data_IF_040351010203
#
_entry.id   IF_040351010203
#
_cell.length_a   1.000
_cell.length_b   1.000
_cell.length_c   1.000
_cell.angle_alpha   90.00
_cell.angle_beta   90.00
_cell.angle_gamma   90.00
#
_symmetry.space_group_name_H-M   'P 1'
#
loop_
_entity.id
_entity.type
_entity.pdbx_description
1 polymer ?
#
# COMPACT_ATOMS: atom_id res chain seq x y z
N UNK A 1 -9.49 5.61 17.47
CA UNK A 1 -7.78 5.81 17.53
C UNK A 1 -6.94 6.65 16.00
N UNK A 2 -6.42 7.46 15.89
CA UNK A 2 -6.08 8.07 14.81
C UNK A 2 -4.93 7.09 14.78
N UNK A 3 -4.81 6.12 13.97
CA UNK A 3 -3.33 5.04 13.45
C UNK A 3 -2.53 5.77 12.83
N UNK A 4 -2.86 6.94 12.15
CA UNK A 4 -1.87 7.65 11.09
C UNK A 4 -0.88 8.16 12.14
N UNK A 5 -1.49 8.97 13.59
CA UNK A 5 -0.75 9.69 14.56
C UNK A 5 0.15 8.71 15.31
N UNK A 6 -0.42 7.50 15.59
CA UNK A 6 0.17 6.24 16.21
C UNK A 6 1.60 5.59 15.19
N UNK A 7 0.69 5.32 14.02
CA UNK A 7 2.05 5.36 13.28
C UNK A 7 3.43 6.02 12.98
N UNK A 8 3.21 7.56 13.08
CA UNK A 8 4.04 8.94 13.24
C UNK A 8 4.92 8.54 14.57
N UNK A 9 4.02 8.34 15.63
CA UNK A 9 5.14 8.01 16.77
C UNK A 9 5.98 6.93 17.07
N UNK A 10 5.41 5.54 15.97
CA UNK A 10 5.92 4.09 15.75
C UNK A 10 7.36 4.60 15.19
N UNK A 11 7.22 5.47 13.77
CA UNK A 11 8.01 5.36 12.91
C UNK A 11 8.06 6.77 12.67
N UNK A 12 9.10 7.75 12.88
CA UNK A 12 8.83 8.84 13.09
C UNK A 12 9.76 9.11 11.44
N UNK A 13 9.29 9.78 10.35
CA UNK A 13 10.26 10.03 9.06
C UNK A 13 11.40 10.93 9.44
N UNK A 14 12.40 10.89 9.89
CA UNK A 14 13.42 11.65 10.37
C UNK A 14 13.94 11.75 8.87
N UNK A 15 14.13 11.10 8.31
CA UNK A 15 14.49 11.73 6.88
C UNK A 15 14.04 12.15 5.65
N UNK A 16 13.02 12.50 6.04
CA UNK A 16 12.19 12.90 4.87
C UNK A 16 12.22 14.37 5.32
N UNK A 17 12.89 15.40 3.91
CA UNK A 17 13.32 17.02 4.31
C UNK A 17 11.90 17.47 4.66
N UNK A 18 12.30 18.20 6.18
CA UNK A 18 11.72 19.10 7.03
C UNK A 18 11.03 20.69 6.13
N UNK A 19 11.32 20.95 5.15
CA UNK A 19 11.33 21.72 4.52
C UNK A 19 11.08 22.09 3.03
N UNK A 20 9.91 22.66 2.16
CA UNK A 20 9.85 22.52 0.95
C UNK A 20 9.72 21.31 0.05
N UNK A 21 8.46 20.85 0.18
CA UNK A 21 7.68 19.64 0.35
C UNK A 21 6.42 20.06 -0.83
N UNK A 22 6.38 20.66 -1.96
CA UNK A 22 5.23 20.70 -2.40
C UNK A 22 3.97 19.74 -1.66
N UNK A 23 2.42 20.37 -1.79
CA UNK A 23 1.77 19.07 -1.38
C UNK A 23 1.45 18.62 -2.21
N UNK A 24 1.02 17.08 -2.32
CA UNK A 24 0.49 16.55 -2.83
C UNK A 24 -0.91 16.42 -3.26
N UNK A 25 -1.34 16.49 -4.55
CA UNK A 25 -2.27 16.77 -5.28
C UNK A 25 -3.28 15.65 -5.43
N UNK A 26 -3.87 14.73 -5.07
CA UNK A 26 -4.47 13.48 -5.42
C UNK A 26 -5.65 13.79 -6.10
N UNK A 27 -6.25 15.16 -6.64
CA UNK A 27 -7.17 15.07 -7.92
C UNK A 27 -7.04 14.11 -9.23
N UNK A 28 -6.11 14.63 -9.18
CA UNK A 28 -5.47 13.66 -10.16
C UNK A 28 -5.08 12.26 -10.65
N UNK A 29 -4.65 11.28 -9.88
CA UNK A 29 -4.71 10.39 -9.44
C UNK A 29 -5.85 9.75 -8.95
N UNK A 30 -6.97 10.42 -8.16
CA UNK A 30 -8.53 9.59 -7.97
C UNK A 30 -9.17 9.75 -9.57
N UNK A 31 -8.99 10.54 -10.65
CA UNK A 31 -9.84 11.00 -11.36
C UNK A 31 -8.73 9.44 -12.67
N UNK A 32 -7.32 9.26 -12.13
CA UNK A 32 -7.05 7.98 -13.47
C UNK A 32 -8.00 7.04 -12.46
N UNK A 33 -7.70 6.45 -11.13
CA UNK A 33 -8.10 5.43 -10.17
C UNK A 33 -9.63 5.43 -10.70
N UNK A 34 -10.79 6.31 -10.81
CA UNK A 34 -11.80 6.22 -10.56
C UNK A 34 -12.75 6.28 -9.59
N UNK A 35 -11.86 6.35 -8.13
CA UNK A 35 -12.23 5.20 -7.10
C UNK A 35 -10.99 6.91 -6.34
N UNK A 36 -11.91 7.06 -5.32
CA UNK A 36 -11.26 7.45 -4.03
C UNK A 36 -9.94 7.09 -3.76
N UNK A 37 -9.00 7.88 -3.24
CA UNK A 37 -7.87 7.33 -2.34
C UNK A 37 -8.07 7.96 -0.88
N UNK A 38 -7.77 6.47 -0.21
CA UNK A 38 -8.03 6.25 1.10
C UNK A 38 -7.43 7.41 1.97
N UNK A 39 -8.10 8.17 2.82
CA UNK A 39 -7.96 9.81 3.47
C UNK A 39 -6.66 9.67 3.93
N UNK A 40 -6.35 8.17 5.20
CA UNK A 40 -5.14 8.20 5.67
C UNK A 40 -3.89 7.60 4.73
N UNK A 41 -4.06 6.85 3.61
CA UNK A 41 -3.36 6.92 2.94
C UNK A 41 -2.69 8.08 2.39
N UNK A 42 -3.54 9.18 1.88
CA UNK A 42 -2.88 10.46 1.37
C UNK A 42 -2.24 11.21 2.50
N UNK A 43 -2.67 11.30 4.10
CA UNK A 43 -1.76 11.56 5.27
C UNK A 43 -0.46 10.82 4.82
N UNK A 44 -0.28 9.90 4.99
CA UNK A 44 0.97 8.70 4.67
C UNK A 44 1.73 9.33 3.84
N UNK A 45 1.27 9.66 2.28
CA UNK A 45 2.36 10.06 1.39
C UNK A 45 2.44 11.26 1.47
N UNK A 46 1.50 12.49 2.18
CA UNK A 46 2.23 13.40 2.29
C UNK A 46 2.88 13.77 3.64
N UNK A 47 3.41 12.54 4.33
CA UNK A 47 4.50 12.82 5.45
C UNK A 47 5.29 11.74 5.18
N UNK A 48 5.35 10.84 4.37
CA UNK A 48 6.29 9.69 4.47
C UNK A 48 6.94 9.71 3.18
N UNK A 49 6.14 10.37 1.63
CA UNK A 49 6.80 10.42 0.45
C UNK A 49 6.98 9.05 -0.19
N UNK A 50 7.58 8.96 -0.69
CA UNK A 50 7.80 7.59 -1.20
C UNK A 50 9.16 7.23 -0.59
N UNK A 51 8.85 5.71 -0.23
CA UNK A 51 10.77 5.07 0.56
C UNK A 51 9.79 3.75 1.24
N UNK A 52 10.39 2.79 1.96
CA UNK A 52 10.01 1.71 2.75
C UNK A 52 9.72 2.01 4.28
N UNK A 53 9.22 1.05 5.06
CA UNK A 53 9.21 0.64 6.10
C UNK A 53 10.07 -0.13 6.51
N UNK A 54 11.01 -0.48 7.02
CA UNK A 54 12.58 -1.29 7.31
C UNK A 54 12.97 -2.39 6.24
N UNK A 55 13.15 -1.24 5.30
CA UNK A 55 13.24 -1.96 3.69
C UNK A 55 12.82 -2.99 3.40
N UNK A 56 11.36 -3.43 3.88
CA UNK A 56 10.88 -4.37 3.61
C UNK A 56 9.54 -4.13 2.90
N UNK A 57 8.57 -3.05 3.64
CA UNK A 57 7.45 -2.88 3.08
C UNK A 57 7.56 -1.45 2.43
N UNK A 58 7.28 -1.73 1.10
CA UNK A 58 7.83 -0.48 -0.14
C UNK A 58 6.22 0.28 -0.51
N UNK A 59 6.25 1.51 -0.16
CA UNK A 59 5.15 2.58 -0.88
C UNK A 59 4.82 2.66 -2.15
N UNK A 60 4.10 2.69 -3.22
CA UNK A 60 3.73 3.15 -3.89
C UNK A 60 2.65 3.82 -4.50
N UNK A 61 4.10 5.03 -4.94
CA UNK A 61 2.63 6.79 -4.91
C UNK A 61 2.59 6.45 -6.14
N UNK A 62 1.33 7.22 -6.09
CA UNK A 62 0.88 8.14 -7.39
C UNK A 62 1.76 8.82 -8.51
N UNK A 63 2.87 9.50 -7.29
CA UNK A 63 3.45 10.56 -7.89
C UNK A 63 5.16 10.44 -8.03
N UNK A 64 5.45 9.11 -7.81
CA UNK A 64 6.80 8.48 -8.17
C UNK A 64 6.81 8.56 -9.68
N UNK A 65 7.87 8.90 -9.71
CA UNK A 65 8.68 9.04 -11.27
C UNK A 65 9.53 7.43 -11.65
N UNK A 66 9.75 7.27 -10.41
CA UNK A 66 10.56 5.82 -10.82
C UNK A 66 9.27 4.79 -10.75
N UNK A 67 9.53 4.01 -11.80
CA UNK A 67 8.22 3.19 -12.27
C UNK A 67 8.05 1.54 -11.57
N UNK A 68 8.92 1.23 -10.47
CA UNK A 68 9.17 0.41 -9.57
C UNK A 68 8.55 1.00 -8.63
N UNK A 69 7.96 2.09 -8.36
CA UNK A 69 7.44 2.46 -7.14
C UNK A 69 6.63 2.96 -7.40
N UNK A 70 5.91 3.35 -8.72
CA UNK A 70 4.38 4.28 -9.19
C UNK A 70 3.38 3.25 -9.38
N UNK A 71 2.64 3.85 -8.73
CA UNK A 71 1.14 2.82 -8.38
C UNK A 71 0.88 2.28 -9.86
N UNK A 72 0.20 3.41 -10.49
CA UNK A 72 -0.10 3.11 -11.18
C UNK A 72 0.59 1.77 -12.65
N UNK A 73 1.97 1.83 -12.52
CA UNK A 73 2.77 0.49 -13.14
C UNK A 73 2.54 -0.88 -12.98
N UNK A 74 2.16 -0.97 -11.57
CA UNK A 74 1.83 -1.86 -10.88
C UNK A 74 0.56 -2.20 -10.69
N UNK A 75 -0.48 -1.15 -10.71
CA UNK A 75 -1.65 -1.45 -10.88
C UNK A 75 -2.11 -2.34 -12.46
N UNK A 76 -1.55 -1.03 -13.39
CA UNK A 76 -1.35 -2.11 -14.75
C UNK A 76 -1.27 -3.74 -15.04
N UNK A 77 0.06 -3.66 -14.82
CA UNK A 77 1.11 -5.13 -14.50
C UNK A 77 0.26 -6.12 -14.14
N UNK A 78 -0.10 -5.87 -12.22
CA UNK A 78 -0.48 -6.61 -11.38
C UNK A 78 -2.21 -7.05 -12.03
N UNK A 79 -3.36 -6.00 -12.62
CA UNK A 79 -4.38 -6.66 -12.78
C UNK A 79 -4.05 -7.04 -14.30
N UNK A 80 -3.63 -7.21 -15.01
CA UNK A 80 -3.49 -7.74 -16.29
C UNK A 80 -2.90 -9.06 -16.25
N UNK A 81 -2.11 -9.60 -14.76
CA UNK A 81 -1.27 -10.85 -14.35
C UNK A 81 -2.81 -11.61 -13.93
N UNK A 82 -3.43 -10.99 -12.91
CA UNK A 82 -4.72 -11.33 -12.39
C UNK A 82 -5.55 -11.70 -13.11
N UNK A 83 -5.98 -11.10 -13.91
CA UNK A 83 -7.42 -11.12 -15.37
C UNK A 83 -6.56 -12.61 -16.08
N UNK A 84 -5.63 -13.05 -16.39
CA UNK A 84 -4.80 -14.15 -17.18
C UNK A 84 -5.12 -15.13 -15.87
N UNK A 85 -4.54 -15.14 -14.84
CA UNK A 85 -4.76 -16.40 -13.75
C UNK A 85 -5.98 -16.37 -13.67
N UNK A 86 -7.11 -15.45 -13.20
CA UNK A 86 -8.38 -16.29 -13.03
C UNK A 86 -9.47 -16.33 -13.95
N UNK A 87 -8.64 -16.77 -15.39
CA UNK A 87 -9.53 -17.52 -16.51
C UNK A 87 -8.94 -19.24 -16.31
N UNK A 88 -7.71 -19.29 -15.54
CA UNK A 88 -7.33 -20.81 -15.04
C UNK A 88 -8.02 -21.18 -14.08
N UNK A 89 -8.31 -20.32 -12.74
CA UNK A 89 -8.52 -20.54 -11.17
C UNK A 89 -9.38 -19.31 -11.08
N UNK A 90 -10.97 -19.99 -10.96
CA UNK A 90 -11.77 -18.65 -10.99
C UNK A 90 -11.37 -17.99 -9.36
N UNK A 91 -11.56 -16.85 -9.66
CA UNK A 91 -11.66 -15.70 -7.65
C UNK A 91 -13.18 -15.04 -7.61
N UNK A 92 -13.65 -14.29 -6.71
CA UNK A 92 -14.08 -13.49 -6.40
C UNK A 92 -13.86 -12.35 -6.17
N UNK A 93 -12.82 -11.78 -6.23
CA UNK A 93 -11.68 -11.02 -6.76
C UNK A 93 -12.48 -10.07 -6.99
N UNK A 94 -13.36 -9.40 -7.39
CA UNK A 94 -12.96 -7.43 -8.60
C UNK A 94 -11.48 -6.84 -8.51
N UNK A 95 -11.46 -6.95 -10.31
CA UNK A 95 -9.99 -6.09 -10.95
C UNK A 95 -10.37 -4.81 -11.06
N UNK A 96 -9.68 -3.96 -11.33
CA UNK A 96 -9.94 -2.58 -11.69
C UNK A 96 -9.53 -2.82 -13.20
N UNK A 97 -10.63 -1.90 -13.85
CA UNK A 97 -11.43 -0.82 -13.38
C UNK A 97 -13.04 -0.56 -12.47
N UNK A 98 -13.35 -2.20 -12.35
CA UNK A 98 -14.46 -2.34 -11.40
C UNK A 98 -14.28 -1.21 -9.91
N UNK A 99 -15.30 -0.37 -9.56
CA UNK A 99 -15.31 0.20 -7.92
C UNK A 99 -14.68 -0.60 -6.88
N UNK A 100 -14.86 -2.21 -6.86
CA UNK A 100 -14.88 -2.68 -6.04
C UNK A 100 -13.01 -3.02 -6.27
N UNK A 101 -12.67 -3.21 -6.99
CA UNK A 101 -11.48 -3.60 -7.99
C UNK A 101 -10.35 -3.32 -7.18
N UNK A 102 -9.00 -4.44 -7.18
CA UNK A 102 -8.16 -4.05 -6.16
C UNK A 102 -7.20 -2.89 -6.44
N UNK A 103 -6.38 -2.05 -5.98
CA UNK A 103 -5.40 -1.10 -5.94
C UNK A 103 -4.57 -0.72 -4.99
N UNK A 104 -3.45 -1.22 -6.02
CA UNK A 104 -2.07 -1.55 -4.58
C UNK A 104 -1.68 -0.20 -4.42
N UNK A 105 -0.86 -0.37 -2.70
CA UNK A 105 -0.65 0.83 -2.48
C UNK A 105 1.09 0.76 -2.01
N UNK A 106 1.43 -0.99 -1.84
CA UNK A 106 2.94 -1.32 -1.11
C UNK A 106 3.22 -2.88 -1.89
N UNK A 107 3.97 -2.91 -1.81
CA UNK A 107 4.82 -4.44 -2.23
C UNK A 107 5.94 -4.73 -1.19
N UNK A 108 5.93 -5.82 -0.43
CA UNK A 108 7.42 -6.40 0.02
C UNK A 108 8.62 -6.70 -0.68
N UNK A 109 9.65 -6.68 -0.28
CA UNK A 109 11.01 -7.04 -0.23
C UNK A 109 10.84 -8.57 -0.86
N UNK A 110 9.95 -9.13 -0.21
CA UNK A 110 9.92 -10.72 -1.07
C UNK A 110 8.51 -10.70 -2.37
N UNK A 111 8.15 -9.47 -2.47
CA UNK A 111 7.62 -9.29 -4.22
C UNK A 111 6.15 -10.01 -3.50
N UNK A 112 5.41 -9.78 -2.56
CA UNK A 112 4.08 -10.06 -2.14
C UNK A 112 3.39 -8.25 -2.48
N UNK A 113 2.05 -8.44 -2.57
CA UNK A 113 1.37 -7.62 -3.01
C UNK A 113 0.46 -7.11 -2.09
N UNK A 114 0.20 -5.99 -1.76
CA UNK A 114 -0.87 -5.22 -0.94
C UNK A 114 -1.41 -4.31 -1.60
N UNK A 115 -2.90 -4.54 -1.52
CA UNK A 115 -3.89 -3.71 -2.25
C UNK A 115 -4.45 -3.02 -1.25
N UNK A 116 -5.50 -2.13 -1.53
CA UNK A 116 -6.67 -1.60 -0.62
C UNK A 116 -8.04 -1.64 -2.28
N UNK A 117 -9.07 -2.34 -1.45
CA UNK A 117 -10.33 -2.15 -2.53
C UNK A 117 -11.60 -1.62 -0.96
N UNK A 118 -12.28 -1.15 -1.96
CA UNK A 118 -13.65 -0.43 -0.84
C UNK A 118 -14.91 -1.25 -1.73
N UNK A 119 -15.46 -2.11 -0.55
CA UNK A 119 -16.98 -2.45 -0.37
C UNK A 119 -17.54 -1.91 -0.12
N UNK A 120 -18.79 -1.73 -0.23
CA UNK A 120 -19.73 -0.75 -0.01
C UNK A 120 -19.61 0.27 1.10
N UNK A 121 -18.56 0.96 0.31
CA UNK A 121 -17.61 2.29 1.05
C UNK A 121 -17.25 2.08 2.30
N UNK A 122 -16.85 0.76 2.32
CA UNK A 122 -15.53 0.32 3.61
C UNK A 122 -14.02 -0.49 3.06
N UNK A 123 -13.55 0.77 3.96
CA UNK A 123 -11.86 0.08 3.04
C UNK A 123 -11.51 -1.09 3.32
N UNK A 124 -10.96 -2.40 2.50
CA UNK A 124 -10.44 -3.90 2.95
C UNK A 124 -8.89 -3.58 2.85
N UNK A 125 -7.78 -4.29 3.26
CA UNK A 125 -6.58 -4.51 2.81
C UNK A 125 -6.96 -5.75 2.23
N UNK A 126 -5.92 -5.94 1.35
CA UNK A 126 -5.67 -7.42 0.62
C UNK A 126 -4.41 -7.69 0.38
N UNK A 127 -3.41 -8.65 1.13
CA UNK A 127 -2.68 -9.28 0.69
C UNK A 127 -2.45 -10.64 0.25
N UNK A 128 -2.07 -10.45 -0.60
CA UNK A 128 -1.29 -11.57 -1.80
C UNK A 128 -0.07 -11.81 -2.15
N UNK A 129 -0.03 -13.26 -1.78
CA UNK A 129 1.63 -13.71 -1.33
C UNK A 129 1.95 -14.13 -3.36
N UNK A 130 3.40 -13.31 -3.07
CA UNK A 130 4.26 -13.62 -4.54
C UNK A 130 3.60 -15.08 -5.03
N UNK A 131 3.13 -14.69 -6.61
CA UNK A 131 3.03 -16.07 -7.45
C UNK A 131 1.90 -17.40 -6.96
N UNK A 132 0.89 -16.75 -6.44
CA UNK A 132 -0.02 -17.02 -6.24
C UNK A 132 -1.42 -16.48 -6.14
N UNK A 133 -2.91 -17.26 -5.62
CA UNK A 133 -3.75 -16.83 -5.71
C UNK A 133 -4.47 -17.01 -3.80
N UNK A 134 -3.33 -16.72 -3.52
CA UNK A 134 -3.67 -17.09 -1.69
C UNK A 134 -4.24 -15.33 -1.53
N UNK A 135 -5.10 -15.16 -0.97
CA UNK A 135 -5.13 -13.49 -0.71
C UNK A 135 -5.77 -13.69 0.88
N UNK A 136 -5.17 -12.79 1.30
CA UNK A 136 -6.08 -12.39 2.71
C UNK A 136 -6.57 -10.77 3.55
N UNK A 137 -7.49 -10.98 3.69
CA UNK A 137 -8.28 -9.66 3.62
C UNK A 137 -8.48 -9.19 5.26
N UNK A 138 -7.97 -8.56 5.43
CA UNK A 138 -8.13 -7.59 7.29
C UNK A 138 -8.88 -6.44 6.56
N UNK A 139 -10.19 -5.96 7.36
CA UNK A 139 -11.15 -5.12 7.38
C UNK A 139 -10.57 -4.00 7.75
N UNK A 140 -9.43 -3.64 7.83
CA UNK A 140 -8.38 -2.33 8.38
C UNK A 140 -8.27 -1.11 7.42
N UNK A 141 -8.35 -0.07 7.67
CA UNK A 141 -7.65 1.10 7.50
C UNK A 141 -6.14 0.64 7.03
N UNK A 142 -5.40 1.72 6.17
CA UNK A 142 -4.38 1.34 5.11
C UNK A 142 -2.99 1.70 6.68
N UNK A 143 -3.34 2.64 7.30
CA UNK A 143 -2.32 3.11 8.80
C UNK A 143 -3.22 1.99 9.68
N UNK A 144 -4.20 1.57 10.00
CA UNK A 144 -4.05 0.52 11.33
C UNK A 144 -3.13 -0.82 10.61
N UNK A 145 -3.34 -1.20 9.58
CA UNK A 145 -2.73 -2.23 8.93
C UNK A 145 -1.02 -2.26 9.02
N UNK A 146 -0.73 -1.19 9.07
CA UNK A 146 0.48 -0.69 8.83
C UNK A 146 1.16 -0.89 10.70
N UNK A 147 0.53 -0.28 10.95
CA UNK A 147 0.45 0.06 12.60
C UNK A 147 1.01 -1.12 13.76
N UNK A 148 -0.35 -2.14 13.16
CA UNK A 148 -0.48 -3.39 13.25
C UNK A 148 0.83 -4.22 13.08
N UNK A 149 1.10 -4.62 11.85
CA UNK A 149 1.85 -5.69 11.44
C UNK A 149 3.35 -4.89 11.52
N UNK A 150 3.64 -3.61 11.55
CA UNK A 150 5.07 -3.11 12.08
C UNK A 150 5.29 -3.86 13.91
N UNK A 151 4.43 -3.52 14.60
CA UNK A 151 4.62 -4.56 15.94
C UNK A 151 4.12 -5.69 16.24
N UNK A 152 3.61 -6.55 15.05
CA UNK A 152 3.50 -7.75 15.10
C UNK A 152 2.49 -8.47 15.97
N UNK A 153 1.20 -7.31 15.41
CA UNK A 153 0.06 -8.02 15.86
C UNK A 153 -1.07 -8.19 15.14
N UNK A 154 -0.22 -8.14 13.93
CA UNK A 154 -1.11 -8.80 12.73
C UNK A 154 -0.25 -10.04 11.81
N UNK A 155 -1.35 -11.31 11.55
CA UNK A 155 -0.36 -12.24 11.54
C UNK A 155 -1.24 -12.00 9.95
N UNK A 156 -0.11 -12.37 9.31
CA UNK A 156 0.09 -11.93 7.59
C UNK A 156 0.86 -12.95 7.39
N UNK A 157 0.46 -14.40 6.44
CA UNK A 157 1.40 -15.37 6.42
C UNK A 157 2.71 -14.83 5.24
N UNK A 158 2.66 -14.05 4.60
CA UNK A 158 4.08 -14.18 3.90
C UNK A 158 4.89 -13.18 4.65
N UNK A 159 4.48 -12.21 6.02
CA UNK A 159 5.59 -11.34 6.24
C UNK A 159 6.49 -12.25 7.16
N UNK A 160 7.41 -11.55 7.76
CA UNK A 160 8.76 -12.46 8.61
C UNK A 160 7.73 -12.34 10.02
N UNK A 161 8.56 -13.27 10.92
CA UNK A 161 8.11 -12.94 12.24
C UNK A 161 9.32 -12.65 13.33
N UNK A 162 9.66 -11.95 12.39
CA UNK A 162 11.29 -11.45 12.99
C UNK A 162 11.79 -9.91 12.76
N UNK A 163 10.16 -9.04 12.47
CA UNK A 163 10.45 -7.53 12.36
C UNK A 163 11.27 -6.82 13.37
N UNK A 164 12.01 -5.96 12.59
CA UNK A 164 12.83 -4.88 13.71
C UNK A 164 12.44 -4.45 14.94
N UNK A 165 12.61 -4.60 16.19
CA UNK A 165 12.08 -3.91 17.75
C UNK A 165 11.63 -2.75 17.40
N UNK A 166 12.59 -1.77 16.41
CA UNK A 166 13.03 -0.33 16.65
C UNK A 166 12.54 -0.26 14.88
N UNK A 167 11.01 0.17 14.56
CA UNK A 167 11.03 0.19 13.00
C UNK A 167 11.83 1.99 12.62
N UNK A 168 11.67 1.75 11.30
CA UNK A 168 11.95 2.99 10.68
C UNK A 168 11.47 3.03 9.16
N UNK A 169 11.21 4.55 8.63
CA UNK A 169 11.53 4.38 7.43
C UNK A 169 12.66 4.93 6.30
N UNK A 170 12.76 4.67 5.24
CA UNK A 170 13.89 4.59 4.88
C UNK A 170 13.04 5.87 3.30
N UNK A 171 13.33 7.07 3.46
CA UNK A 171 12.62 7.73 2.29
C UNK A 171 13.85 8.29 1.37
N UNK A 172 13.08 8.01 0.17
CA UNK A 172 13.51 7.26 -1.53
C UNK A 172 12.95 8.86 -2.56
N UNK A 173 13.91 9.93 -2.50
CA UNK A 173 13.54 10.51 -3.87
C UNK A 173 13.16 10.60 -4.78
N UNK A 174 11.91 9.93 -5.20
CA UNK A 174 11.53 9.47 -6.58
C UNK A 174 10.45 10.67 -6.95
N UNK A 175 9.66 11.53 -6.11
CA UNK A 175 8.84 12.12 -6.35
C UNK A 175 8.67 13.71 -6.87
#
# INVERSE_FOLDING_TARGET
MDYVEALLELVPPKDVPASNLTPLDFGEAERKLQVPIPEDYQRILQTYRSGSFDEFLWLYSPFSKNQYMNLFEHLAIENELLEQWFETEPCDIELWPSPEGLIPWAGTANGDLIYWRTIKHEIQIVVRETRSLNFQIFPLSISEFLVNALIEKLEVNCFPYDLPEDPFFLYESYD
#
